data_IF_554322028817
#
_entry.id   IF_554322028817
#
_cell.length_a   1.000
_cell.length_b   1.000
_cell.length_c   1.000
_cell.angle_alpha   90.00
_cell.angle_beta   90.00
_cell.angle_gamma   90.00
#
_symmetry.space_group_name_H-M   'P 1'
#
loop_
_entity.id
_entity.type
_entity.pdbx_description
1 polymer ?
#
# COMPACT_ATOMS: atom_id res chain seq x y z
N UNK A 1 -37.56 -54.26 48.76
CA UNK A 1 -38.63 -52.94 48.41
C UNK A 1 -38.00 -52.57 50.03
N UNK A 2 -37.66 -51.50 49.53
CA UNK A 2 -37.45 -50.60 50.30
C UNK A 2 -38.86 -49.55 50.70
N UNK A 3 -39.45 -49.08 52.01
CA UNK A 3 -40.27 -48.17 51.57
C UNK A 3 -40.24 -47.08 51.54
N UNK A 4 -41.07 -46.52 50.88
CA UNK A 4 -41.38 -45.04 50.57
C UNK A 4 -40.85 -44.23 52.08
N UNK A 5 -40.30 -43.05 51.96
CA UNK A 5 -40.27 -42.21 53.17
C UNK A 5 -41.34 -41.64 53.28
N UNK A 6 -41.96 -41.27 54.86
CA UNK A 6 -42.62 -40.71 55.22
C UNK A 6 -43.00 -39.41 54.79
N UNK A 7 -44.82 -38.83 54.17
CA UNK A 7 -44.95 -37.97 53.55
C UNK A 7 -44.51 -36.49 53.60
N UNK A 8 -44.02 -36.62 54.92
CA UNK A 8 -43.25 -35.04 55.36
C UNK A 8 -42.09 -34.50 55.38
N UNK A 9 -41.35 -36.22 54.61
CA UNK A 9 -39.62 -35.62 54.60
C UNK A 9 -39.67 -35.40 53.53
N UNK A 10 -40.24 -36.22 52.23
CA UNK A 10 -40.33 -36.00 50.84
C UNK A 10 -40.74 -34.11 50.58
N UNK A 11 -42.00 -34.13 51.23
CA UNK A 11 -42.05 -32.38 51.28
C UNK A 11 -40.83 -31.53 51.76
N UNK A 12 -40.11 -32.13 52.62
CA UNK A 12 -38.62 -30.93 53.22
C UNK A 12 -38.03 -30.85 52.54
N UNK A 13 -37.86 -32.68 51.90
CA UNK A 13 -36.48 -32.63 50.75
C UNK A 13 -36.53 -31.48 49.46
N UNK A 14 -38.19 -31.64 49.06
CA UNK A 14 -38.87 -30.64 47.67
C UNK A 14 -38.20 -29.40 47.88
N UNK A 15 -38.90 -28.98 49.29
CA UNK A 15 -38.32 -27.68 49.66
C UNK A 15 -36.94 -26.73 50.12
N UNK A 16 -36.40 -28.00 50.27
CA UNK A 16 -34.78 -27.42 50.61
C UNK A 16 -34.34 -27.81 48.97
N UNK A 17 -34.69 -28.48 48.06
CA UNK A 17 -33.97 -28.44 46.61
C UNK A 17 -34.69 -27.13 45.70
N UNK A 18 -36.01 -26.76 46.05
CA UNK A 18 -36.94 -25.75 45.61
C UNK A 18 -35.72 -24.48 45.95
N UNK A 19 -35.44 -24.08 47.50
CA UNK A 19 -34.39 -23.16 48.00
C UNK A 19 -33.46 -23.14 47.25
N UNK A 20 -32.53 -24.09 46.95
CA UNK A 20 -31.08 -24.53 46.16
C UNK A 20 -31.65 -24.07 44.86
N UNK A 21 -32.72 -24.15 44.18
CA UNK A 21 -32.47 -23.83 42.74
C UNK A 21 -32.73 -22.05 42.79
N UNK A 22 -33.85 -21.78 43.59
CA UNK A 22 -33.88 -20.48 43.55
C UNK A 22 -32.82 -19.48 44.16
N UNK A 23 -32.11 -20.22 45.06
CA UNK A 23 -30.81 -19.24 45.65
C UNK A 23 -29.25 -18.91 44.30
N UNK A 24 -29.48 -20.13 43.71
CA UNK A 24 -28.48 -20.35 42.53
C UNK A 24 -28.87 -19.33 41.08
N UNK A 25 -30.97 -19.47 40.89
CA UNK A 25 -31.05 -18.75 39.83
C UNK A 25 -31.05 -16.92 40.39
N UNK A 26 -31.26 -16.98 41.67
CA UNK A 26 -31.23 -15.48 41.98
C UNK A 26 -29.11 -15.20 41.51
N UNK A 27 -28.35 -16.03 42.13
CA UNK A 27 -27.06 -15.77 42.20
C UNK A 27 -26.64 -15.24 40.49
N UNK A 28 -27.30 -16.66 40.09
CA UNK A 28 -26.98 -16.83 38.56
C UNK A 28 -27.46 -14.90 37.52
N UNK A 29 -28.38 -14.51 37.91
CA UNK A 29 -29.17 -13.44 37.39
C UNK A 29 -28.59 -11.90 38.12
N UNK A 30 -28.21 -11.89 38.98
CA UNK A 30 -27.52 -10.79 39.66
C UNK A 30 -25.84 -10.98 38.69
N UNK A 31 -25.03 -12.14 38.39
CA UNK A 31 -23.91 -11.98 38.24
C UNK A 31 -24.08 -11.89 36.63
N UNK A 32 -25.22 -12.15 35.93
CA UNK A 32 -25.98 -11.53 34.38
C UNK A 32 -25.28 -10.33 34.13
N UNK A 33 -26.38 -9.56 35.34
CA UNK A 33 -26.56 -8.62 35.27
C UNK A 33 -25.52 -7.47 35.86
N UNK A 34 -24.79 -7.96 36.84
CA UNK A 34 -22.91 -7.51 37.06
C UNK A 34 -22.25 -6.89 36.00
N UNK A 35 -22.15 -8.48 34.85
CA UNK A 35 -21.52 -8.88 33.67
C UNK A 35 -21.73 -7.48 32.91
N UNK A 36 -23.23 -7.49 32.66
CA UNK A 36 -23.85 -6.71 31.34
C UNK A 36 -23.46 -4.76 32.09
N UNK A 37 -23.51 -4.45 33.37
CA UNK A 37 -23.08 -3.39 34.12
C UNK A 37 -22.24 -3.19 33.73
N UNK A 38 -21.09 -4.15 34.20
CA UNK A 38 -19.39 -3.73 33.90
C UNK A 38 -19.12 -3.34 32.86
N UNK A 39 -20.04 -4.17 31.50
CA UNK A 39 -19.96 -4.10 30.21
C UNK A 39 -20.49 -2.49 29.82
N UNK A 40 -21.13 -2.05 29.88
CA UNK A 40 -21.97 -0.75 29.55
C UNK A 40 -21.02 0.21 30.17
N UNK A 41 -20.44 -0.15 31.15
CA UNK A 41 -19.38 0.96 32.04
C UNK A 41 -18.30 1.05 31.26
N UNK A 42 -17.57 0.14 31.12
CA UNK A 42 -16.62 0.02 30.00
C UNK A 42 -16.45 0.52 29.06
N UNK A 43 -17.56 0.39 28.28
CA UNK A 43 -17.84 1.27 27.32
C UNK A 43 -18.54 2.58 26.79
N UNK A 44 -18.97 2.97 28.26
CA UNK A 44 -19.26 4.42 28.58
C UNK A 44 -17.77 5.22 28.73
N UNK A 45 -17.35 4.63 29.99
CA UNK A 45 -16.08 5.09 29.96
C UNK A 45 -14.58 4.89 28.83
N UNK A 46 -14.78 4.42 28.06
CA UNK A 46 -14.27 4.30 26.20
C UNK A 46 -12.97 3.52 26.57
N UNK A 47 -13.13 2.28 27.69
CA UNK A 47 -12.52 1.29 27.70
C UNK A 47 -12.98 0.01 26.56
N UNK A 48 -13.63 0.08 26.29
CA UNK A 48 -14.18 -0.61 25.22
C UNK A 48 -14.53 -0.19 24.16
N UNK A 49 -14.21 -0.70 22.54
CA UNK A 49 -14.38 0.29 21.35
C UNK A 49 -16.14 -0.21 21.08
N UNK A 50 -16.92 0.98 20.66
CA UNK A 50 -18.27 0.69 20.50
C UNK A 50 -18.40 0.16 19.29
N UNK A 51 -18.97 -0.82 19.11
CA UNK A 51 -19.10 -2.56 18.59
C UNK A 51 -19.43 -1.71 16.91
N UNK A 52 -18.35 -2.02 15.84
CA UNK A 52 -18.54 -1.28 14.08
C UNK A 52 -19.03 -1.91 13.53
N UNK A 53 -20.03 -0.94 13.59
CA UNK A 53 -21.31 -0.98 13.16
C UNK A 53 -20.94 -1.12 11.39
N UNK A 54 -20.75 -2.48 10.48
CA UNK A 54 -20.34 -1.98 9.03
C UNK A 54 -21.57 -0.92 8.35
N UNK A 55 -21.41 0.31 8.71
CA UNK A 55 -22.34 1.44 7.86
C UNK A 55 -22.13 1.80 6.33
N UNK A 56 -23.26 1.82 5.68
CA UNK A 56 -23.48 1.60 4.48
C UNK A 56 -21.97 2.56 4.12
N UNK A 57 -21.83 3.85 4.87
CA UNK A 57 -20.13 4.33 3.98
C UNK A 57 -19.34 3.46 4.13
N UNK A 58 -19.33 3.01 5.17
CA UNK A 58 -18.14 2.08 5.08
C UNK A 58 -17.73 1.32 4.12
N UNK A 59 -19.16 0.65 3.46
CA UNK A 59 -18.78 -0.23 2.21
C UNK A 59 -18.67 0.48 1.08
N UNK A 60 -19.22 2.04 0.72
CA UNK A 60 -19.32 2.66 -0.34
C UNK A 60 -17.58 3.08 -0.36
N UNK A 61 -16.61 3.51 0.79
CA UNK A 61 -15.49 3.67 1.02
C UNK A 61 -14.60 2.66 0.18
N UNK A 62 -15.05 1.50 1.11
CA UNK A 62 -14.26 0.07 0.36
C UNK A 62 -14.42 -0.31 -1.04
N UNK A 63 -15.97 0.48 -1.82
CA UNK A 63 -16.01 -0.62 -3.16
C UNK A 63 -15.03 0.72 -4.07
N UNK A 64 -15.41 2.35 -3.29
CA UNK A 64 -14.10 3.66 -4.14
C UNK A 64 -12.66 3.24 -4.07
N UNK A 65 -12.25 2.41 -2.96
CA UNK A 65 -11.27 2.09 -2.64
C UNK A 65 -10.92 0.76 -3.94
N UNK A 66 -11.44 0.06 -4.00
CA UNK A 66 -11.14 -0.82 -4.87
C UNK A 66 -11.21 -0.59 -6.40
N UNK A 67 -12.22 0.58 -6.95
CA UNK A 67 -12.30 1.01 -8.31
C UNK A 67 -11.41 2.08 -8.35
N UNK A 68 -10.58 2.56 -7.49
CA UNK A 68 -9.74 3.95 -7.71
C UNK A 68 -8.26 2.59 -7.50
N UNK A 69 -7.86 1.35 -6.99
CA UNK A 69 -7.08 0.21 -7.39
C UNK A 69 -7.14 -0.27 -8.65
N UNK A 70 -8.02 -0.54 -9.37
CA UNK A 70 -7.90 -0.75 -10.80
C UNK A 70 -7.75 0.12 -11.76
N UNK A 71 -8.54 1.74 -11.29
CA UNK A 71 -8.56 2.46 -12.76
C UNK A 71 -6.48 3.34 -12.27
N UNK A 72 -6.15 2.72 -11.48
CA UNK A 72 -4.60 2.59 -11.47
C UNK A 72 -3.43 1.94 -11.82
N UNK A 73 -4.29 0.34 -12.14
CA UNK A 73 -3.27 -0.01 -12.61
C UNK A 73 -3.71 -0.45 -14.18
N UNK A 74 -4.67 0.37 -14.45
CA UNK A 74 -5.16 0.38 -16.07
C UNK A 74 -4.20 2.33 -16.18
N UNK A 75 -3.97 3.06 -15.96
CA UNK A 75 -3.08 4.20 -16.23
C UNK A 75 -1.79 3.58 -15.58
N UNK A 76 -1.44 2.84 -15.14
CA UNK A 76 0.15 2.24 -15.26
C UNK A 76 0.29 1.68 -16.63
N UNK A 77 -0.67 0.60 -16.86
CA UNK A 77 -0.11 -0.20 -18.10
C UNK A 77 -0.33 0.89 -19.34
N UNK A 78 -1.28 1.87 -19.22
CA UNK A 78 -1.41 3.17 -19.96
C UNK A 78 -0.24 4.40 -20.45
N UNK A 79 0.13 4.06 -18.92
CA UNK A 79 1.41 5.22 -19.27
C UNK A 79 2.78 4.04 -19.57
N UNK A 80 3.01 2.88 -19.34
CA UNK A 80 4.07 2.47 -20.13
C UNK A 80 3.97 2.07 -21.33
N UNK A 81 2.87 1.66 -21.81
CA UNK A 81 2.43 1.99 -23.36
C UNK A 81 2.93 2.69 -24.43
N UNK A 82 2.32 4.22 -23.60
CA UNK A 82 2.75 5.38 -23.97
C UNK A 82 4.59 5.88 -24.33
N UNK A 83 4.81 5.46 -22.87
CA UNK A 83 6.42 5.69 -23.13
C UNK A 83 7.20 4.60 -24.69
N UNK A 84 6.64 3.32 -24.42
CA UNK A 84 6.73 2.70 -25.65
C UNK A 84 6.91 2.97 -26.91
N UNK A 85 5.25 3.31 -27.03
CA UNK A 85 4.77 4.18 -28.52
C UNK A 85 5.49 5.91 -28.68
N UNK A 86 5.70 6.84 -27.64
CA UNK A 86 6.99 7.98 -27.68
C UNK A 86 8.09 8.03 -28.12
N UNK A 87 8.96 6.82 -27.41
CA UNK A 87 10.12 6.51 -28.13
C UNK A 87 10.13 6.11 -29.45
N UNK A 88 9.42 4.87 -29.88
CA UNK A 88 9.50 4.55 -31.11
C UNK A 88 9.13 5.33 -32.35
N UNK A 89 8.25 6.20 -31.95
CA UNK A 89 7.44 7.54 -32.80
C UNK A 89 9.04 8.88 -32.88
N UNK A 90 9.69 8.93 -31.72
CA UNK A 90 10.75 9.64 -31.79
C UNK A 90 12.26 8.80 -32.89
N UNK A 91 12.29 7.69 -32.65
CA UNK A 91 13.40 7.12 -32.79
C UNK A 91 12.53 6.40 -34.71
N UNK A 92 11.72 6.91 -34.92
CA UNK A 92 11.13 6.67 -36.19
C UNK A 92 11.38 8.30 -37.01
N UNK A 93 10.86 8.94 -36.35
CA UNK A 93 10.67 10.80 -36.71
C UNK A 93 11.58 11.15 -36.61
N UNK A 94 12.48 11.21 -35.61
CA UNK A 94 13.93 11.58 -35.42
C UNK A 94 14.79 11.30 -35.93
N UNK A 95 15.20 10.06 -35.68
CA UNK A 95 16.54 8.96 -35.47
C UNK A 95 17.27 9.59 -36.42
N UNK A 96 17.36 9.46 -38.17
CA UNK A 96 17.86 9.95 -38.86
C UNK A 96 18.66 11.17 -38.80
N UNK A 97 17.76 12.36 -38.40
CA UNK A 97 18.39 13.41 -37.72
C UNK A 97 19.31 13.45 -36.77
N UNK A 98 18.77 12.98 -34.98
CA UNK A 98 19.73 12.51 -34.08
C UNK A 98 20.75 12.40 -34.73
N UNK A 99 21.19 11.18 -35.58
CA UNK A 99 22.24 10.77 -36.13
C UNK A 99 23.48 11.35 -36.57
N UNK A 100 22.45 12.44 -37.65
CA UNK A 100 23.79 13.25 -38.46
C UNK A 100 24.26 14.29 -37.63
N UNK A 101 23.00 14.57 -36.32
CA UNK A 101 23.64 15.57 -35.59
C UNK A 101 24.76 15.84 -34.50
N UNK A 102 24.67 13.79 -34.40
CA UNK A 102 25.72 13.63 -33.55
C UNK A 102 27.18 13.59 -34.28
N UNK A 103 27.18 12.86 -35.57
CA UNK A 103 28.22 12.64 -36.27
C UNK A 103 28.88 14.50 -36.68
N UNK A 104 27.88 15.02 -36.67
CA UNK A 104 28.48 16.77 -37.01
C UNK A 104 29.15 17.30 -35.23
N UNK A 105 28.26 16.79 -34.74
CA UNK A 105 29.01 17.45 -32.91
C UNK A 105 30.38 16.46 -32.92
N UNK A 106 30.41 15.27 -33.03
CA UNK A 106 31.67 14.53 -33.25
C UNK A 106 32.56 15.06 -33.93
N UNK A 107 32.35 15.49 -35.51
CA UNK A 107 33.47 16.16 -36.42
C UNK A 107 33.54 17.61 -35.91
N UNK A 108 33.48 18.08 -35.44
CA UNK A 108 33.41 19.72 -34.79
C UNK A 108 34.59 18.98 -33.97
N UNK A 109 33.79 18.53 -32.76
CA UNK A 109 34.73 18.13 -31.76
C UNK A 109 36.25 18.22 -32.13
N UNK A 110 36.49 16.93 -33.09
CA UNK A 110 37.56 16.74 -33.46
C UNK A 110 38.44 17.73 -34.13
N UNK A 111 37.59 18.17 -35.58
CA UNK A 111 38.23 19.29 -35.90
C UNK A 111 38.84 20.59 -34.85
N UNK A 112 38.07 20.67 -33.98
CA UNK A 112 38.49 21.85 -32.84
C UNK A 112 39.81 21.24 -31.93
N UNK A 113 39.68 19.45 -31.30
CA UNK A 113 40.94 19.40 -30.95
C UNK A 113 41.81 19.60 -32.00
N UNK A 114 42.31 18.94 -33.15
CA UNK A 114 43.35 19.21 -34.02
C UNK A 114 43.37 20.25 -34.58
N UNK A 115 42.72 21.22 -34.17
CA UNK A 115 43.08 22.75 -34.61
C UNK A 115 44.09 23.30 -33.34
N UNK A 116 43.73 22.69 -32.12
CA UNK A 116 45.09 22.97 -30.77
C UNK A 116 46.20 22.83 -30.83
N UNK A 117 46.18 21.19 -31.16
CA UNK A 117 47.27 20.38 -30.47
C UNK A 117 47.87 20.10 -32.25
N UNK A 118 47.24 20.29 -33.58
CA UNK A 118 48.01 19.56 -34.37
C UNK A 118 48.00 18.20 -35.02
N UNK A 119 47.01 17.25 -33.87
CA UNK A 119 47.25 16.05 -34.34
C UNK A 119 45.77 15.60 -33.90
N UNK A 120 45.41 14.17 -34.14
CA UNK A 120 43.67 13.98 -34.00
C UNK A 120 44.40 13.59 -32.46
N UNK A 121 42.81 13.30 -31.70
CA UNK A 121 42.43 12.85 -30.44
C UNK A 121 42.30 11.56 -30.41
N UNK A 122 43.29 10.91 -29.36
CA UNK A 122 42.69 9.57 -28.86
C UNK A 122 41.40 9.21 -28.92
N UNK A 123 40.80 8.63 -29.23
CA UNK A 123 39.09 8.11 -28.69
C UNK A 123 39.58 7.50 -27.09
N UNK A 124 38.59 7.92 -26.33
CA UNK A 124 38.30 7.56 -25.12
C UNK A 124 37.88 5.94 -25.14
N UNK A 125 38.42 4.98 -23.94
CA UNK A 125 38.07 3.32 -23.88
C UNK A 125 36.49 3.61 -23.60
N UNK A 126 36.10 2.10 -23.53
CA UNK A 126 34.32 2.15 -23.08
C UNK A 126 34.90 2.46 -21.70
N UNK A 127 35.83 1.35 -21.16
CA UNK A 127 35.87 1.64 -19.33
C UNK A 127 36.25 2.91 -19.08
N UNK A 128 36.50 3.78 -19.94
CA UNK A 128 36.92 5.44 -19.30
C UNK A 128 35.52 6.15 -19.83
N UNK A 129 34.32 5.61 -20.08
CA UNK A 129 33.41 6.41 -20.14
C UNK A 129 32.93 6.66 -22.09
N UNK A 130 33.96 6.18 -22.88
CA UNK A 130 33.83 6.31 -24.29
C UNK A 130 33.24 7.50 -24.76
N UNK A 131 32.32 8.08 -25.90
CA UNK A 131 31.71 8.67 -26.25
C UNK A 131 31.38 9.87 -25.48
N UNK A 132 30.41 9.58 -23.95
CA UNK A 132 30.52 10.20 -23.18
C UNK A 132 30.92 11.08 -22.82
N UNK A 133 32.34 11.20 -22.99
CA UNK A 133 33.12 12.34 -22.50
C UNK A 133 33.55 13.28 -23.20
N UNK A 134 33.00 12.70 -25.06
CA UNK A 134 33.09 13.74 -25.96
C UNK A 134 32.03 14.76 -25.76
N UNK A 135 30.52 14.45 -25.26
CA UNK A 135 29.50 14.47 -25.63
C UNK A 135 29.12 15.48 -24.20
N UNK A 136 30.16 15.10 -22.79
CA UNK A 136 30.00 16.27 -21.97
C UNK A 136 30.63 17.45 -21.32
N UNK A 137 31.22 17.82 -22.57
CA UNK A 137 32.39 18.90 -22.16
C UNK A 137 32.03 20.16 -23.54
N UNK A 138 30.58 20.39 -23.92
CA UNK A 138 29.83 21.38 -24.53
C UNK A 138 28.89 21.90 -24.26
N UNK A 139 28.65 22.59 -23.35
CA UNK A 139 27.61 23.17 -23.16
C UNK A 139 26.12 22.45 -22.32
N UNK A 140 26.36 20.77 -22.27
CA UNK A 140 25.60 19.74 -21.60
C UNK A 140 24.94 20.06 -20.07
N UNK A 141 25.45 21.18 -19.45
CA UNK A 141 24.93 21.61 -18.24
C UNK A 141 23.39 21.56 -18.02
N UNK A 142 22.61 20.63 -18.38
CA UNK A 142 21.32 20.58 -18.23
C UNK A 142 20.87 20.67 -17.15
N UNK A 143 20.56 21.90 -16.68
CA UNK A 143 20.36 21.94 -15.31
C UNK A 143 18.72 21.46 -14.66
N UNK A 144 18.30 20.83 -15.96
CA UNK A 144 17.23 19.42 -15.38
C UNK A 144 17.44 18.26 -14.58
N UNK A 145 18.99 18.13 -14.38
CA UNK A 145 18.98 16.48 -14.06
C UNK A 145 19.94 16.97 -12.45
N UNK A 146 19.49 18.13 -11.62
CA UNK A 146 19.98 18.46 -10.53
C UNK A 146 18.93 18.63 -9.03
N UNK A 147 17.34 18.03 -10.02
CA UNK A 147 16.11 18.42 -9.00
C UNK A 147 15.52 16.67 -8.39
N UNK A 148 16.68 15.66 -8.09
CA UNK A 148 15.91 14.96 -7.29
C UNK A 148 16.47 14.53 -5.87
#
# INVERSE_FOLDING_TARGET
>A
KVEPPPEDQEGEINRQAALQIQKLWRGYMTRRRLRKRVLDEMLLIGMLPPAQNVTVERQRAAQVKELRRELQEQYQVDFMTAIVASKDSMKKNRGAQMAEDIKDEMRSWIMAYKGQTGKFPELPSEEAGGSALIFSRQGADSEISKST
#
